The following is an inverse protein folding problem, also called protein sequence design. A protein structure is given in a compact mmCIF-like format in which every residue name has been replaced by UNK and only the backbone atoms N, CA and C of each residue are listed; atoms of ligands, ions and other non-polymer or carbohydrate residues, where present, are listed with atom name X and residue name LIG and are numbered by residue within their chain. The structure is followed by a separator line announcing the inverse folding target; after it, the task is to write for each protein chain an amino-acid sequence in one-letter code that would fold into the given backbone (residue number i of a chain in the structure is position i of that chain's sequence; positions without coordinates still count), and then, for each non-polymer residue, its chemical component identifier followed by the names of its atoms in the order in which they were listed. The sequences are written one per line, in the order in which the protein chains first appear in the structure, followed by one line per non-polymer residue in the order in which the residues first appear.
data_IF_767183682062
#
_entry.id   IF_767183682062
#
_cell.length_a   1.000
_cell.length_b   1.000
_cell.length_c   1.000
_cell.angle_alpha   90.00
_cell.angle_beta   90.00
_cell.angle_gamma   90.00
#
_symmetry.space_group_name_H-M   'P 1'
#
loop_
_entity.id
_entity.type
_entity.pdbx_description
1 polymer ?
#
# COMPACT_ATOMS: atom_id res chain seq x y z
N UNK A 1 -12.32 11.55 0.38
CA UNK A 1 -13.35 10.39 1.51
C UNK A 1 -12.88 10.51 2.83
N UNK A 2 -13.95 9.98 3.59
CA UNK A 2 -13.62 10.13 5.20
C UNK A 2 -13.23 8.72 5.45
N UNK A 3 -12.35 8.21 5.89
CA UNK A 3 -12.12 6.97 6.10
C UNK A 3 -12.61 6.41 7.89
N UNK A 4 -13.39 5.45 7.97
CA UNK A 4 -13.80 5.10 9.46
C UNK A 4 -13.27 3.97 9.90
N UNK A 5 -12.73 4.26 10.87
CA UNK A 5 -12.40 2.17 12.05
C UNK A 5 -13.33 2.22 12.89
N UNK A 6 -13.56 1.06 13.27
CA UNK A 6 -14.08 0.69 14.76
C UNK A 6 -13.30 0.57 15.70
N UNK A 7 -13.24 1.01 17.05
CA UNK A 7 -12.20 0.78 18.17
C UNK A 7 -12.95 0.60 19.11
N UNK A 8 -12.66 -0.25 19.97
CA UNK A 8 -12.47 -0.44 21.76
C UNK A 8 -11.81 -0.15 22.44
N UNK A 9 -11.78 0.14 23.56
CA UNK A 9 -10.80 0.98 24.63
C UNK A 9 -10.34 -0.26 25.63
N UNK A 10 -10.16 0.00 26.54
CA UNK A 10 -9.45 -1.56 27.15
C UNK A 10 -11.23 -1.83 28.26
N UNK A 11 -11.88 -0.91 28.66
CA UNK A 11 -13.24 -1.49 28.78
C UNK A 11 -14.08 -2.03 28.21
N UNK A 12 -13.92 -2.04 27.02
CA UNK A 12 -14.50 -2.72 26.09
C UNK A 12 -15.90 -1.48 25.37
N UNK A 13 -15.71 -0.10 25.79
CA UNK A 13 -16.75 0.64 25.00
C UNK A 13 -16.33 1.03 24.09
N UNK A 14 -16.98 0.58 23.07
CA UNK A 14 -16.66 1.07 21.27
C UNK A 14 -17.18 2.14 21.28
N UNK A 15 -16.76 2.53 19.49
CA UNK A 15 -16.86 3.45 18.57
C UNK A 15 -16.18 3.63 17.54
N UNK A 16 -16.94 4.18 16.39
CA UNK A 16 -16.70 4.50 15.07
C UNK A 16 -16.10 5.52 14.93
N UNK A 17 -14.41 6.12 14.58
CA UNK A 17 -13.66 7.01 14.30
C UNK A 17 -13.25 7.09 13.21
N UNK A 18 -12.78 8.24 12.77
CA UNK A 18 -12.38 9.02 11.51
C UNK A 18 -10.78 8.79 11.49
N UNK A 19 -10.36 8.19 10.53
CA UNK A 19 -8.64 7.88 10.45
C UNK A 19 -7.94 8.79 8.83
N UNK A 20 -6.79 9.51 9.05
CA UNK A 20 -6.59 10.15 7.92
C UNK A 20 -5.00 9.65 7.74
N UNK A 21 -4.43 9.02 6.49
CA UNK A 21 -3.24 9.29 6.25
C UNK A 21 -2.13 10.81 6.54
N UNK A 22 -1.27 10.97 6.84
CA UNK A 22 -0.27 12.23 6.58
C UNK A 22 0.87 11.41 5.77
N UNK A 23 0.72 12.05 4.17
CA UNK A 23 1.43 11.51 3.16
C UNK A 23 2.57 13.01 3.00
N UNK A 24 3.58 13.34 3.98
CA UNK A 24 4.75 14.08 3.80
C UNK A 24 4.96 14.63 2.47
N UNK A 25 4.26 16.20 2.28
CA UNK A 25 4.69 16.78 0.99
C UNK A 25 6.02 16.76 0.67
N UNK A 26 6.15 16.99 -0.48
CA UNK A 26 7.59 17.15 -0.51
C UNK A 26 8.02 18.46 -0.31
N UNK A 27 9.44 18.65 0.28
CA UNK A 27 9.40 20.10 0.64
C UNK A 27 10.61 20.59 -0.25
N UNK A 28 10.92 19.93 -1.42
CA UNK A 28 11.44 20.20 -2.44
C UNK A 28 10.74 20.40 -3.86
N UNK A 29 10.37 20.63 -4.69
CA UNK A 29 9.95 21.01 -5.70
C UNK A 29 10.85 20.91 -6.72
N UNK A 30 10.55 20.02 -7.89
CA UNK A 30 11.33 20.55 -8.81
C UNK A 30 10.78 21.39 -10.35
N UNK A 31 11.19 22.52 -10.57
CA UNK A 31 10.80 23.46 -11.23
C UNK A 31 11.39 23.89 -12.72
N UNK A 32 10.76 24.25 -13.48
CA UNK A 32 11.32 25.27 -15.01
C UNK A 32 12.21 26.35 -14.45
N UNK A 33 13.38 26.87 -15.27
CA UNK A 33 14.02 27.81 -15.28
C UNK A 33 13.07 29.32 -15.11
N UNK A 34 11.85 29.09 -15.86
CA UNK A 34 11.03 29.83 -15.46
C UNK A 34 9.69 29.48 -14.61
N UNK A 35 10.33 28.92 -13.14
CA UNK A 35 9.78 28.85 -12.22
C UNK A 35 8.27 27.95 -12.17
N UNK A 36 8.31 27.39 -13.08
CA UNK A 36 6.72 26.32 -13.84
C UNK A 36 7.10 24.94 -12.85
N UNK A 37 5.86 24.74 -12.38
CA UNK A 37 5.58 23.35 -12.15
C UNK A 37 5.98 22.15 -13.10
N UNK A 38 6.87 21.03 -12.94
CA UNK A 38 7.21 20.16 -13.93
C UNK A 38 6.15 18.99 -13.33
N UNK A 39 5.46 18.34 -14.46
CA UNK A 39 4.80 17.14 -14.26
C UNK A 39 5.36 16.31 -14.84
N UNK A 40 5.11 14.78 -14.32
CA UNK A 40 5.16 13.95 -14.95
C UNK A 40 4.20 13.63 -15.77
N UNK A 41 4.72 13.28 -17.07
CA UNK A 41 3.66 12.62 -18.34
C UNK A 41 4.11 10.90 -18.37
N UNK A 42 3.05 10.15 -18.60
CA UNK A 42 3.56 9.27 -19.55
C UNK A 42 3.14 9.49 -21.26
N UNK A 43 4.01 8.63 -21.63
CA UNK A 43 4.32 8.53 -22.92
C UNK A 43 4.46 7.22 -23.84
N UNK A 44 3.70 6.78 -24.84
CA UNK A 44 3.43 5.83 -25.52
C UNK A 44 5.19 5.80 -26.24
N UNK A 45 5.82 4.30 -25.46
CA UNK A 45 6.73 3.93 -26.47
C UNK A 45 6.55 3.44 -27.69
N UNK A 46 5.97 2.37 -28.15
CA UNK A 46 5.82 2.14 -29.28
C UNK A 46 4.13 1.28 -28.94
N UNK A 47 3.71 0.58 -30.30
CA UNK A 47 2.69 -0.36 -30.06
C UNK A 47 2.98 -2.13 -29.72
N UNK A 48 2.18 -2.58 -29.56
CA UNK A 48 2.38 -4.11 -28.99
C UNK A 48 3.03 -4.78 -30.32
N UNK A 49 3.11 -4.33 -31.96
CA UNK A 49 3.65 -4.77 -33.05
C UNK A 49 5.43 -3.94 -32.94
N UNK A 50 5.79 -3.23 -32.19
CA UNK A 50 6.93 -2.82 -32.59
C UNK A 50 8.07 -2.97 -31.16
N UNK A 51 7.02 -3.82 -29.97
CA UNK A 51 7.81 -4.53 -29.35
C UNK A 51 8.42 -5.70 -29.71
N UNK A 52 9.12 -6.27 -29.15
CA UNK A 52 10.31 -7.06 -29.16
C UNK A 52 9.70 -8.29 -29.56
N UNK A 53 8.52 -8.86 -28.70
CA UNK A 53 7.70 -9.68 -29.19
C UNK A 53 6.99 -10.00 -30.63
N UNK A 54 6.46 -8.69 -30.86
CA UNK A 54 6.03 -8.16 -32.40
C UNK A 54 7.22 -8.12 -33.28
N UNK A 55 8.29 -7.73 -33.18
CA UNK A 55 9.20 -7.79 -34.05
C UNK A 55 9.41 -9.10 -34.12
N UNK A 56 9.41 -10.24 -33.12
CA UNK A 56 9.72 -11.34 -33.14
C UNK A 56 8.91 -12.38 -34.42
N UNK A 57 7.34 -11.72 -34.01
CA UNK A 57 6.57 -12.66 -34.77
C UNK A 57 6.57 -12.21 -36.09
N UNK A 58 7.05 -11.14 -36.70
CA UNK A 58 7.27 -10.48 -38.14
C UNK A 58 8.34 -11.11 -38.72
N UNK A 59 9.37 -10.91 -38.10
CA UNK A 59 10.93 -11.03 -38.33
C UNK A 59 11.42 -12.98 -38.47
N UNK A 60 10.72 -13.93 -37.50
CA UNK A 60 10.94 -14.89 -36.80
C UNK A 60 12.52 -15.27 -36.15
N UNK A 61 12.74 -14.55 -36.10
CA UNK A 61 14.17 -14.95 -36.10
C UNK A 61 14.88 -13.62 -35.35
N UNK A 62 16.05 -13.36 -34.26
CA UNK A 62 16.07 -12.35 -33.54
C UNK A 62 17.76 -11.81 -34.43
N UNK A 63 18.53 -12.47 -35.38
CA UNK A 63 19.74 -11.70 -36.45
C UNK A 63 18.77 -10.84 -37.25
N UNK A 64 17.72 -11.39 -37.80
CA UNK A 64 16.87 -10.47 -38.96
C UNK A 64 16.26 -9.18 -38.42
N UNK A 65 16.08 -9.24 -36.67
CA UNK A 65 15.60 -7.98 -36.09
C UNK A 65 16.42 -7.12 -36.20
N UNK A 66 17.81 -7.19 -35.64
CA UNK A 66 19.19 -7.00 -35.42
C UNK A 66 19.46 -6.06 -36.97
N UNK A 67 19.38 -7.29 -38.01
CA UNK A 67 19.56 -6.50 -39.01
C UNK A 67 18.47 -5.39 -39.48
N UNK A 68 17.08 -5.53 -38.94
CA UNK A 68 16.50 -4.38 -39.50
C UNK A 68 16.07 -3.39 -38.46
N UNK A 69 16.99 -3.82 -37.31
CA UNK A 69 17.54 -2.40 -36.12
C UNK A 69 18.62 -1.50 -36.65
N UNK A 70 19.68 -1.90 -37.40
CA UNK A 70 20.81 -1.85 -38.10
C UNK A 70 20.35 -0.73 -39.70
N UNK A 71 19.56 -1.42 -40.11
CA UNK A 71 19.16 -1.08 -41.47
C UNK A 71 17.89 0.28 -41.20
N UNK A 72 17.20 0.70 -39.81
CA UNK A 72 16.46 1.67 -39.75
C UNK A 72 15.71 1.46 -38.04
N UNK A 73 14.93 2.24 -37.61
CA UNK A 73 13.85 1.94 -36.44
C UNK A 73 12.63 1.27 -36.80
N UNK A 74 12.70 -0.28 -36.85
CA UNK A 74 11.20 -1.39 -37.01
C UNK A 74 10.53 -0.66 -35.26
N UNK A 75 11.03 -0.63 -34.50
CA UNK A 75 10.51 -0.16 -33.12
C UNK A 75 9.61 0.92 -32.83
N UNK A 76 10.17 2.03 -33.91
CA UNK A 76 9.93 3.19 -33.82
C UNK A 76 8.11 3.25 -34.62
N UNK A 77 7.15 3.58 -34.07
CA UNK A 77 6.10 4.02 -34.88
C UNK A 77 5.89 5.54 -35.17
N UNK A 78 6.43 6.30 -36.19
CA UNK A 78 6.69 7.29 -36.34
C UNK A 78 5.09 8.52 -35.93
N UNK A 79 3.69 7.33 -36.20
CA UNK A 79 2.62 7.99 -36.03
C UNK A 79 2.06 7.70 -34.84
N UNK A 80 2.67 6.93 -33.46
CA UNK A 80 2.14 6.63 -32.23
C UNK A 80 2.69 6.87 -31.23
N UNK A 81 4.39 6.69 -31.49
CA UNK A 81 5.68 7.04 -30.57
C UNK A 81 5.38 8.54 -30.04
N UNK A 82 5.67 8.82 -28.42
CA UNK A 82 5.81 9.95 -28.57
C UNK A 82 4.47 10.37 -27.61
N UNK A 83 2.93 10.11 -28.31
CA UNK A 83 1.75 10.22 -27.74
C UNK A 83 1.74 10.00 -26.02
N UNK A 84 0.80 11.32 -25.65
CA UNK A 84 0.47 11.90 -24.12
C UNK A 84 -0.53 10.07 -24.20
N UNK A 85 -0.04 9.57 -23.07
CA UNK A 85 -1.21 8.30 -22.61
C UNK A 85 -1.86 8.83 -21.22
N UNK A 86 -2.97 8.59 -20.56
CA UNK A 86 -4.18 8.88 -19.88
C UNK A 86 -5.09 7.98 -20.05
N UNK A 87 -5.83 7.08 -18.67
CA UNK A 87 -6.72 6.24 -18.51
C UNK A 87 -6.49 4.66 -19.39
N UNK A 88 -4.92 4.37 -18.60
CA UNK A 88 -4.88 2.80 -19.29
C UNK A 88 -5.47 1.41 -18.68
N UNK A 89 -6.12 0.91 -19.55
CA UNK A 89 -6.69 0.16 -19.03
C UNK A 89 -5.45 -1.50 -19.25
N UNK A 90 -5.46 -2.09 -18.16
CA UNK A 90 -4.43 -3.20 -18.05
C UNK A 90 -5.77 -4.38 -19.28
N UNK A 91 -4.27 -5.01 -20.35
CA UNK A 91 -4.90 -6.46 -20.80
C UNK A 91 -3.75 -7.16 -20.90
N UNK A 92 -4.72 -8.66 -20.94
CA UNK A 92 -3.25 -9.37 -21.00
C UNK A 92 -4.03 -10.15 -22.35
N UNK A 93 -2.43 -10.50 -22.72
CA UNK A 93 -2.43 -11.30 -24.31
C UNK A 93 -1.30 -12.60 -24.59
N UNK A 94 -2.08 -13.14 -25.54
CA UNK A 94 -1.13 -14.61 -25.29
C UNK A 94 0.17 -14.29 -26.42
N UNK A 95 0.85 -15.26 -26.71
CA UNK A 95 2.04 -15.71 -27.38
C UNK A 95 2.06 -14.85 -29.27
N UNK A 96 0.80 -14.75 -29.48
CA UNK A 96 0.38 -14.34 -30.93
C UNK A 96 -0.15 -13.02 -30.77
N UNK A 97 0.14 -11.85 -29.35
CA UNK A 97 -0.55 -10.79 -28.62
C UNK A 97 -1.55 -10.57 -29.02
N UNK A 98 -2.81 -11.44 -29.26
CA UNK A 98 -3.95 -11.10 -28.90
C UNK A 98 -4.74 -11.41 -27.69
N UNK A 99 -5.57 -10.19 -27.59
CA UNK A 99 -6.10 -10.10 -25.84
C UNK A 99 -6.98 -11.37 -25.28
N UNK A 100 -6.96 -12.03 -24.60
CA UNK A 100 -7.32 -12.98 -23.58
C UNK A 100 -8.48 -12.20 -22.46
N UNK A 101 -8.95 -13.06 -22.41
CA UNK A 101 -10.14 -13.18 -21.52
C UNK A 101 -10.49 -13.57 -20.25
N UNK A 102 -9.93 -14.92 -20.74
CA UNK A 102 -9.72 -16.07 -19.28
C UNK A 102 -8.32 -16.49 -19.15
N UNK A 103 -7.91 -15.93 -17.65
CA UNK A 103 -6.76 -15.93 -17.53
C UNK A 103 -6.90 -16.73 -15.95
N UNK A 104 -6.11 -17.14 -15.97
CA UNK A 104 -6.03 -18.32 -14.88
C UNK A 104 -4.93 -17.25 -13.76
N UNK A 105 -4.96 -16.71 -12.62
CA UNK A 105 -3.96 -16.38 -11.61
C UNK A 105 -3.60 -16.78 -10.44
N UNK A 106 -2.34 -17.50 -10.62
CA UNK A 106 -1.70 -18.49 -9.56
C UNK A 106 0.01 -17.15 -8.44
N UNK A 107 -0.33 -17.36 -7.41
CA UNK A 107 0.82 -17.48 -6.25
C UNK A 107 1.94 -18.20 -6.15
N UNK A 108 3.17 -17.60 -6.77
CA UNK A 108 4.17 -18.58 -6.39
C UNK A 108 5.03 -18.22 -5.45
N UNK A 109 4.78 -19.23 -4.58
CA UNK A 109 5.93 -18.47 -2.84
C UNK A 109 7.40 -19.38 -2.95
N UNK A 110 8.50 -18.29 -3.36
CA UNK A 110 9.60 -18.33 -3.45
C UNK A 110 9.98 -18.80 -1.74
N UNK A 111 11.21 -19.66 -1.50
CA UNK A 111 11.98 -19.67 -0.03
C UNK A 111 13.38 -18.78 -0.61
N UNK A 112 14.13 -18.69 0.72
CA UNK A 112 15.10 -17.32 0.48
C UNK A 112 16.38 -17.62 -0.95
N UNK A 113 16.61 -19.34 -1.13
CA UNK A 113 17.41 -19.89 -1.88
C UNK A 113 16.94 -19.91 -3.07
N UNK A 114 15.56 -19.26 -3.50
CA UNK A 114 15.10 -19.18 -4.81
C UNK A 114 14.20 -20.46 -4.86
N UNK A 115 14.12 -21.64 -4.23
CA UNK A 115 13.04 -22.24 -4.56
C UNK A 115 12.30 -22.28 -4.76
N UNK A 116 11.40 -23.10 -5.46
CA UNK A 116 9.56 -22.79 -5.52
C UNK A 116 8.81 -24.10 -3.74
N UNK A 117 8.52 -22.56 -3.07
CA UNK A 117 7.99 -23.47 -1.83
C UNK A 117 6.20 -24.19 -1.84
N UNK A 118 5.69 -22.88 -2.56
CA UNK A 118 4.31 -23.33 -2.74
C UNK A 118 3.44 -22.69 -4.00
N UNK A 119 2.49 -23.08 -4.32
CA UNK A 119 2.28 -22.45 -5.52
C UNK A 119 0.04 -22.85 -5.18
N UNK A 120 -0.36 -21.61 -5.48
CA UNK A 120 -1.65 -21.75 -5.03
C UNK A 120 -2.52 -20.51 -5.43
N UNK A 121 -3.87 -20.41 -5.38
CA UNK A 121 -4.63 -19.62 -5.55
C UNK A 121 -4.26 -18.23 -4.98
N UNK A 122 -4.36 -16.90 -5.65
CA UNK A 122 -3.54 -15.94 -4.78
C UNK A 122 -5.21 -15.70 -3.82
N UNK A 123 -4.41 -15.62 -2.48
CA UNK A 123 -5.68 -15.39 -1.57
C UNK A 123 -6.06 -13.59 -0.77
N UNK A 124 -7.51 -13.15 -1.68
CA UNK A 124 -7.62 -12.14 -1.36
C UNK A 124 -7.76 -11.59 0.30
N UNK A 125 -7.16 -10.79 0.92
CA UNK A 125 -7.61 -10.33 2.24
C UNK A 125 -9.00 -9.56 2.38
N UNK A 126 -9.73 -9.60 2.78
CA UNK A 126 -10.76 -8.68 3.11
C UNK A 126 -10.28 -7.99 4.23
N UNK A 127 -10.94 -6.36 3.95
CA UNK A 127 -10.83 -5.21 4.92
C UNK A 127 -11.40 -5.68 6.38
N UNK A 128 -10.76 -5.62 7.50
CA UNK A 128 -11.18 -5.73 8.86
C UNK A 128 -11.38 -4.96 9.98
N UNK A 129 -11.46 -3.58 8.82
CA UNK A 129 -10.81 -2.47 10.11
C UNK A 129 -12.49 -1.85 10.43
N UNK A 130 -13.33 -2.02 9.71
CA UNK A 130 -15.10 -1.32 10.22
C UNK A 130 -15.90 -2.61 10.17
N UNK A 131 -15.37 -3.66 10.72
CA UNK A 131 -16.59 -4.75 10.83
C UNK A 131 -17.85 -4.97 12.09
N UNK A 132 -18.27 -5.74 12.41
CA UNK A 132 -19.14 -5.39 13.29
C UNK A 132 -18.15 -5.85 14.58
N UNK A 133 -16.92 -6.70 14.70
CA UNK A 133 -16.28 -6.60 15.94
C UNK A 133 -15.19 -5.37 15.63
N UNK A 134 -14.72 -4.69 16.71
CA UNK A 134 -14.53 -3.72 17.04
C UNK A 134 -12.90 -4.04 17.39
N UNK A 135 -11.96 -3.00 16.57
CA UNK A 135 -10.16 -3.13 16.83
C UNK A 135 -9.97 -3.23 18.25
N UNK A 136 -9.56 -4.32 18.73
CA UNK A 136 -9.39 -4.24 20.52
C UNK A 136 -7.38 -3.58 20.54
N UNK A 137 -7.12 -3.47 21.71
CA UNK A 137 -5.72 -2.83 22.31
C UNK A 137 -5.68 -4.88 22.86
N UNK A 138 -4.41 -4.53 22.53
CA UNK A 138 -3.82 -5.96 23.16
C UNK A 138 -2.79 -5.59 23.75
N UNK A 139 -1.35 -6.48 23.30
CA UNK A 139 -0.27 -6.07 24.10
C UNK A 139 0.11 -4.54 24.03
N UNK A 140 0.66 -4.25 25.57
CA UNK A 140 1.49 -3.13 25.36
C UNK A 140 2.70 -3.15 25.52
N UNK A 141 3.85 -2.49 24.90
CA UNK A 141 5.07 -1.94 24.64
C UNK A 141 6.05 -0.66 24.82
N UNK A 142 6.93 -0.57 25.61
CA UNK A 142 7.40 0.32 26.08
C UNK A 142 8.47 1.00 25.01
N UNK A 143 8.16 2.25 24.89
CA UNK A 143 8.89 2.93 23.32
C UNK A 143 10.59 2.67 23.65
N UNK A 144 10.82 2.66 24.27
CA UNK A 144 12.39 2.26 24.55
C UNK A 144 12.69 0.40 24.07
N UNK A 145 11.66 -0.08 23.98
CA UNK A 145 12.09 -1.60 23.82
C UNK A 145 11.86 -1.95 22.61
N UNK A 146 11.07 -1.33 21.95
CA UNK A 146 10.49 -1.26 20.48
C UNK A 146 11.04 -0.64 18.97
N UNK A 147 11.73 0.42 19.84
CA UNK A 147 12.45 1.30 18.23
C UNK A 147 13.36 0.43 17.53
N UNK A 148 14.10 -0.51 17.61
CA UNK A 148 14.86 -0.92 17.47
C UNK A 148 14.29 -2.65 16.73
N UNK A 149 12.98 -3.00 17.23
CA UNK A 149 12.51 -4.50 16.84
C UNK A 149 11.29 -3.94 15.65
N UNK A 150 10.84 -3.05 15.17
CA UNK A 150 9.52 -2.67 14.25
C UNK A 150 10.06 -1.73 13.17
N UNK A 151 9.77 -1.78 11.67
CA UNK A 151 9.78 -0.91 10.52
C UNK A 151 8.63 -0.34 10.70
N UNK A 152 8.29 0.69 10.98
CA UNK A 152 7.09 1.39 10.69
C UNK A 152 6.65 1.78 9.02
N UNK A 153 6.06 1.10 8.31
CA UNK A 153 5.70 1.41 6.77
C UNK A 153 4.76 2.32 6.26
N UNK A 154 3.72 2.24 7.16
CA UNK A 154 2.52 4.06 7.43
C UNK A 154 2.15 4.58 8.65
N UNK A 155 1.51 5.31 8.73
CA UNK A 155 1.15 5.93 9.66
C UNK A 155 -0.33 6.48 9.33
N UNK A 156 -1.25 6.30 10.40
CA UNK A 156 -2.41 6.79 10.06
C UNK A 156 -3.06 8.00 11.89
N UNK A 157 -3.76 8.89 11.77
CA UNK A 157 -3.72 9.58 12.43
C UNK A 157 -5.29 9.47 12.64
N UNK A 158 -5.78 9.52 14.14
CA UNK A 158 -7.05 8.84 14.74
C UNK A 158 -8.03 10.51 15.05
N UNK A 159 -9.05 10.64 14.66
CA UNK A 159 -9.87 11.43 15.03
C UNK A 159 -11.00 11.61 15.37
N UNK A 160 -11.26 12.35 16.43
CA UNK A 160 -12.51 12.45 17.09
C UNK A 160 -13.75 12.77 16.04
N UNK A 161 -15.03 12.60 15.71
CA UNK A 161 -16.21 12.70 14.83
C UNK A 161 -17.51 13.55 15.77
N UNK A 162 -16.96 13.73 17.04
CA UNK A 162 -17.82 14.48 18.18
C UNK A 162 -17.04 14.60 19.80
N UNK A 163 -17.96 15.47 20.89
CA UNK A 163 -17.58 15.06 21.84
C UNK A 163 -17.79 14.10 22.51
N UNK A 164 -18.21 13.18 22.50
CA UNK A 164 -18.07 11.98 23.09
C UNK A 164 -16.94 10.76 22.31
N UNK A 165 -16.84 10.78 21.12
CA UNK A 165 -15.65 10.32 20.67
C UNK A 165 -14.31 10.78 20.84
N UNK A 166 -14.20 12.45 21.52
CA UNK A 166 -13.13 13.11 21.93
C UNK A 166 -12.28 12.59 23.19
N UNK A 167 -13.51 12.40 24.24
CA UNK A 167 -13.65 12.42 25.52
C UNK A 167 -13.16 10.63 25.41
N UNK A 168 -13.65 9.52 24.83
CA UNK A 168 -12.86 8.23 24.30
C UNK A 168 -11.04 8.17 23.81
N UNK A 169 -10.98 8.95 22.62
CA UNK A 169 -9.85 9.07 21.76
C UNK A 169 -8.47 9.91 23.06
N UNK A 170 -9.14 10.58 24.25
CA UNK A 170 -8.25 11.62 24.75
C UNK A 170 -8.09 10.41 26.32
N UNK A 171 -8.96 9.74 26.58
CA UNK A 171 -8.65 9.19 27.58
C UNK A 171 -7.63 7.58 27.14
N UNK A 172 -7.83 7.16 26.03
CA UNK A 172 -6.74 6.54 25.63
C UNK A 172 -5.82 6.87 25.23
N UNK A 173 -5.42 8.44 24.33
CA UNK A 173 -3.94 8.80 23.98
C UNK A 173 -3.22 9.29 25.17
N UNK A 174 -4.16 9.82 26.44
CA UNK A 174 -3.60 9.89 28.13
C UNK A 174 -2.88 9.15 28.19
N UNK A 175 -3.64 7.47 28.56
CA UNK A 175 -3.11 6.30 28.94
C UNK A 175 -1.82 6.25 28.48
N UNK A 176 -1.85 6.27 27.30
CA UNK A 176 -0.19 5.80 26.79
C UNK A 176 0.51 6.81 26.58
N UNK A 177 0.10 8.12 26.74
CA UNK A 177 1.59 9.21 26.69
C UNK A 177 1.64 9.18 28.52
N UNK A 178 1.57 8.88 29.39
CA UNK A 178 1.28 8.65 30.62
C UNK A 178 2.43 7.79 30.92
N UNK A 179 1.88 6.22 30.20
CA UNK A 179 3.14 5.62 30.82
C UNK A 179 4.05 5.42 29.69
N UNK A 180 4.63 5.88 28.66
CA UNK A 180 5.50 6.32 27.78
C UNK A 180 5.43 4.70 26.83
N UNK A 181 3.61 4.73 26.10
CA UNK A 181 3.74 3.31 25.82
C UNK A 181 3.10 2.78 24.40
N UNK A 182 3.24 1.68 23.60
CA UNK A 182 2.77 1.33 22.37
C UNK A 182 2.10 0.73 22.68
N UNK A 183 0.18 0.23 22.30
CA UNK A 183 -0.57 -0.90 22.04
C UNK A 183 -0.71 -1.53 20.77
N UNK A 184 -0.83 -2.89 20.87
CA UNK A 184 -0.85 -3.30 19.25
C UNK A 184 -2.21 -3.39 19.49
N UNK A 185 -2.95 -3.12 18.21
CA UNK A 185 -4.12 -3.24 17.54
C UNK A 185 -4.59 -4.30 16.90
N UNK A 186 -5.71 -5.31 17.11
CA UNK A 186 -5.94 -6.29 16.58
C UNK A 186 -7.48 -6.28 16.12
N UNK A 187 -7.24 -6.58 14.78
CA UNK A 187 -9.27 -7.19 14.79
C UNK A 187 -9.55 -8.91 15.12
N UNK A 188 -10.13 -9.10 15.03
CA UNK A 188 -10.97 -10.52 14.98
C UNK A 188 -11.40 -10.54 16.20
N UNK A 189 -12.56 -11.83 16.31
CA UNK A 189 -12.98 -12.25 17.55
C UNK A 189 -11.88 -11.90 18.77
N UNK A 190 -10.76 -12.86 19.06
CA UNK A 190 -9.54 -12.44 19.63
C UNK A 190 -8.87 -11.17 20.10
N UNK A 191 -8.85 -10.31 18.68
CA UNK A 191 -8.07 -8.85 19.03
C UNK A 191 -6.65 -8.64 18.57
N UNK A 192 -6.43 -9.95 17.91
CA UNK A 192 -5.16 -10.71 17.48
C UNK A 192 -4.58 -10.67 16.41
N UNK A 193 -5.61 -10.46 15.24
CA UNK A 193 -5.41 -10.45 13.92
C UNK A 193 -4.55 -9.23 13.26
N UNK A 194 -4.05 -9.47 12.24
CA UNK A 194 -3.52 -8.34 11.73
C UNK A 194 -4.87 -7.70 10.90
N UNK A 195 -4.19 -6.30 10.75
CA UNK A 195 -5.45 -5.28 9.97
C UNK A 195 -4.79 -5.32 8.64
N UNK A 196 -6.47 -5.03 7.63
CA UNK A 196 -6.61 -5.07 6.26
C UNK A 196 -7.10 -3.65 6.28
N UNK A 197 -6.68 -2.77 5.72
CA UNK A 197 -7.67 -1.28 5.24
C UNK A 197 -8.33 -1.45 4.61
N UNK A 198 -7.89 -2.09 3.02
CA UNK A 198 -9.06 -2.40 2.07
C UNK A 198 -8.94 -3.67 1.48
N UNK A 199 -9.88 -4.33 0.56
CA UNK A 199 -10.04 -5.59 -0.16
C UNK A 199 -8.65 -5.76 -1.07
N UNK A 200 -8.30 -6.85 -0.72
CA UNK A 200 -6.78 -7.04 -1.70
C UNK A 200 -5.66 -6.46 -0.98
N UNK A 201 -5.73 -5.35 -0.04
CA UNK A 201 -4.67 -4.84 0.47
C UNK A 201 -3.69 -6.25 1.41
N UNK A 202 -2.42 -5.10 1.86
CA UNK A 202 -1.71 -6.35 2.55
C UNK A 202 -2.02 -5.45 4.09
N UNK A 203 -1.99 -6.86 4.74
CA UNK A 203 -1.76 -7.01 6.40
C UNK A 203 -0.53 -6.50 6.54
N UNK A 204 -1.50 -5.61 7.74
CA UNK A 204 -0.02 -5.24 8.74
C UNK A 204 -0.48 -5.23 10.10
N UNK A 205 0.58 -5.06 10.96
CA UNK A 205 0.07 -5.19 12.70
C UNK A 205 0.24 -3.56 12.96
N UNK A 206 -0.50 -3.47 13.63
CA UNK A 206 -0.95 -2.20 14.25
C UNK A 206 -0.45 -2.04 15.42
N UNK A 207 0.05 -0.44 15.73
CA UNK A 207 0.38 -0.04 17.21
C UNK A 207 -0.08 1.17 17.21
N UNK A 208 -0.96 1.61 18.01
CA UNK A 208 -1.43 2.69 18.81
C UNK A 208 -0.27 3.49 19.51
N UNK A 209 -0.31 4.66 19.26
CA UNK A 209 0.66 5.21 19.87
C UNK A 209 -0.11 6.92 20.45
N UNK A 210 -0.21 7.52 22.01
CA UNK A 210 -0.85 8.58 22.14
C UNK A 210 0.35 9.07 22.82
N UNK A 211 -0.22 10.39 22.93
CA UNK A 211 0.33 12.43 23.41
C UNK A 211 -1.17 12.75 23.74
N UNK A 212 -0.32 13.46 24.79
CA UNK A 212 -1.00 14.63 25.12
C UNK A 212 -0.56 15.78 25.37
N UNK A 213 -1.57 16.83 24.84
CA UNK A 213 -0.51 18.53 25.39
C UNK A 213 -2.37 19.01 26.31
N UNK A 214 -2.08 19.43 27.26
CA UNK A 214 -3.00 19.86 27.59
C UNK A 214 -4.34 19.57 27.51
N UNK A 215 -5.47 20.09 26.42
CA UNK A 215 -6.95 19.48 26.41
C UNK A 215 -6.78 19.49 24.53
N UNK A 216 -5.29 18.39 24.01
CA UNK A 216 -5.47 18.29 23.32
C UNK A 216 -4.82 16.80 22.92
N UNK A 217 -4.98 15.85 22.24
CA UNK A 217 -4.46 14.40 21.78
C UNK A 217 -4.26 14.77 20.75
N UNK A 218 -3.26 13.11 20.46
CA UNK A 218 -2.68 12.84 19.04
C UNK A 218 -2.51 11.65 19.07
N UNK A 219 -3.77 10.58 18.40
CA UNK A 219 -3.58 9.41 18.12
C UNK A 219 -3.02 9.06 17.38
N UNK A 220 -2.08 8.25 17.04
CA UNK A 220 -1.45 7.31 16.21
C UNK A 220 -1.19 5.94 16.07
N UNK A 221 -1.69 5.43 14.66
CA UNK A 221 -1.64 4.13 14.34
C UNK A 221 -0.03 3.80 13.31
N UNK A 222 0.86 3.47 13.69
CA UNK A 222 1.90 2.84 13.36
C UNK A 222 1.34 1.46 13.02
N UNK A 223 2.28 1.17 11.37
CA UNK A 223 1.82 0.15 11.00
C UNK A 223 2.85 -1.05 10.40
N UNK A 224 3.13 -2.03 10.66
CA UNK A 224 4.48 -2.47 10.69
C UNK A 224 4.05 -3.96 9.91
N UNK A 225 4.87 -4.39 8.22
CA UNK A 225 4.54 -5.75 7.93
C UNK A 225 6.28 -6.26 8.11
N UNK A 226 7.02 -5.69 8.89
CA UNK A 226 8.16 -6.21 9.17
C UNK A 226 8.34 -6.29 10.32
N UNK A 227 9.21 -7.34 10.62
CA UNK A 227 9.87 -7.84 11.93
C UNK A 227 11.69 -7.31 11.85
N UNK A 228 12.61 -6.82 12.27
CA UNK A 228 13.74 -6.77 12.58
C UNK A 228 14.31 -8.22 13.77
N UNK A 229 14.55 -9.11 13.20
CA UNK A 229 15.15 -9.91 13.83
C UNK A 229 17.01 -10.06 13.91
N UNK A 230 16.81 -9.27 15.22
CA UNK A 230 18.25 -9.59 15.94
C UNK A 230 18.35 -10.74 16.65
#
# INVERSE_FOLDING_TARGET
MSRYLHLADAKNRDAEIRFTGKTKRPIIKLVTESGDEVKTLRVLKGTAKNAYEGLLLHYKNPDAIAQALLSGDPEIDLKMTGRFIKGTSRVYVNQNLKPVSRVHIKEIVHAPDGTVKEERVPKELLANIQTALPLKLGKRFVKTEIYNKLVFAKKYQLHHINGLTYDFLFEIAKDLHETNSLVMLGGGAKGNEPLVFQDGGKSYRAFLEGRVKDNSYCLIVHLSNLELKG
#
